data_IF_277125711708
#
_entry.id   IF_277125711708
#
_cell.length_a   1.000
_cell.length_b   1.000
_cell.length_c   1.000
_cell.angle_alpha   90.00
_cell.angle_beta   90.00
_cell.angle_gamma   90.00
#
_symmetry.space_group_name_H-M   'P 1'
#
loop_
_entity.id
_entity.type
_entity.pdbx_description
1 polymer ?
#
# COMPACT_ATOMS: atom_id res chain seq x y z
N UNK A 1 -95.51 31.00 -13.58
CA UNK A 1 -94.12 32.94 -13.91
C UNK A 1 -93.72 32.56 -12.08
N UNK A 2 -92.24 31.77 -11.99
CA UNK A 2 -91.83 31.49 -10.70
C UNK A 2 -90.32 31.76 -11.00
N UNK A 3 -89.93 32.55 -10.34
CA UNK A 3 -88.45 33.36 -10.21
C UNK A 3 -87.25 32.36 -10.14
N UNK A 4 -86.49 32.24 -11.23
CA UNK A 4 -84.39 32.30 -10.84
C UNK A 4 -83.94 32.60 -9.67
N UNK A 5 -83.48 31.52 -9.13
CA UNK A 5 -82.69 32.04 -8.09
C UNK A 5 -81.47 31.17 -8.17
N UNK A 6 -80.26 31.82 -8.58
CA UNK A 6 -78.63 30.99 -8.86
C UNK A 6 -78.23 30.33 -7.63
N UNK A 7 -77.97 29.25 -8.04
CA UNK A 7 -76.79 28.04 -6.95
C UNK A 7 -75.65 27.97 -6.94
N UNK A 8 -74.80 28.41 -6.77
CA UNK A 8 -73.08 28.34 -7.06
C UNK A 8 -73.04 26.89 -6.47
N UNK A 9 -72.27 26.16 -7.87
CA UNK A 9 -71.52 24.97 -7.56
C UNK A 9 -70.46 25.35 -7.01
N UNK A 10 -69.91 24.72 -5.79
CA UNK A 10 -68.44 24.26 -5.76
C UNK A 10 -67.93 23.09 -5.66
N UNK A 11 -67.08 23.11 -6.31
CA UNK A 11 -66.41 22.05 -6.91
C UNK A 11 -65.31 21.32 -5.85
N UNK A 12 -65.50 20.48 -5.26
CA UNK A 12 -64.40 19.58 -4.30
C UNK A 12 -63.60 18.87 -4.74
N UNK A 13 -62.41 19.00 -5.15
CA UNK A 13 -61.14 18.13 -5.65
C UNK A 13 -60.42 17.71 -4.11
N UNK A 14 -60.71 16.44 -4.26
CA UNK A 14 -60.27 15.88 -2.98
C UNK A 14 -58.56 15.15 -3.96
N UNK A 15 -57.70 16.43 -3.54
CA UNK A 15 -56.34 15.85 -3.58
C UNK A 15 -56.01 14.47 -2.67
N UNK A 16 -55.83 13.64 -3.04
CA UNK A 16 -54.85 12.24 -2.32
C UNK A 16 -53.67 12.28 -2.05
N UNK A 17 -53.18 12.75 -1.25
CA UNK A 17 -51.56 13.05 -0.60
C UNK A 17 -51.05 11.82 -0.39
N UNK A 18 -50.41 10.56 -1.26
CA UNK A 18 -49.66 9.87 -0.56
C UNK A 18 -48.41 10.18 -0.53
N UNK A 19 -48.28 9.52 0.76
CA UNK A 19 -46.73 9.50 1.53
C UNK A 19 -45.49 9.65 0.39
N UNK A 20 -44.63 9.94 0.00
CA UNK A 20 -43.44 9.65 -0.11
C UNK A 20 -42.72 9.35 0.50
N UNK A 21 -42.15 7.91 0.83
CA UNK A 21 -41.03 7.28 1.55
C UNK A 21 -39.74 8.12 1.71
N UNK A 22 -39.11 8.43 2.86
CA UNK A 22 -37.77 9.00 2.91
C UNK A 22 -36.69 8.09 2.06
N UNK A 23 -36.25 8.75 1.10
CA UNK A 23 -34.89 8.23 0.04
C UNK A 23 -34.01 7.62 1.20
N UNK A 24 -33.41 6.60 0.97
CA UNK A 24 -32.69 5.92 1.64
C UNK A 24 -31.68 6.54 2.01
N UNK A 25 -30.83 7.21 2.66
CA UNK A 25 -29.83 7.81 3.36
C UNK A 25 -28.93 7.36 2.48
N UNK A 26 -28.42 7.80 1.20
CA UNK A 26 -26.37 7.21 0.72
C UNK A 26 -25.91 8.05 1.62
N UNK A 27 -24.66 6.79 2.53
CA UNK A 27 -23.56 7.46 3.44
C UNK A 27 -23.14 8.51 2.31
N UNK A 28 -22.75 9.54 3.02
CA UNK A 28 -21.76 10.54 2.66
C UNK A 28 -20.83 10.57 1.89
N UNK A 29 -20.29 11.05 0.67
CA UNK A 29 -18.80 10.81 0.98
C UNK A 29 -18.26 11.04 1.29
N UNK A 30 -18.05 12.19 1.94
CA UNK A 30 -17.39 12.30 3.29
C UNK A 30 -16.89 11.26 4.40
N UNK A 31 -17.90 10.89 4.53
CA UNK A 31 -17.93 9.27 5.26
C UNK A 31 -17.16 7.95 4.83
N UNK A 32 -16.76 7.61 3.64
CA UNK A 32 -16.14 7.22 2.43
C UNK A 32 -14.75 7.90 2.92
N UNK A 33 -14.90 8.35 2.80
CA UNK A 33 -13.19 9.80 2.85
C UNK A 33 -13.19 9.33 3.64
N UNK A 34 -13.67 9.11 5.26
CA UNK A 34 -12.92 9.63 6.08
C UNK A 34 -12.65 8.04 6.68
N UNK A 35 -13.15 6.71 6.00
CA UNK A 35 -12.85 5.48 6.41
C UNK A 35 -11.59 5.50 5.24
N UNK A 36 -11.44 5.97 4.32
CA UNK A 36 -10.11 6.05 3.14
C UNK A 36 -8.97 6.95 4.00
N UNK A 37 -9.50 8.17 5.21
CA UNK A 37 -8.16 8.85 5.78
C UNK A 37 -7.88 8.34 7.20
N UNK A 38 -8.66 7.27 7.40
CA UNK A 38 -8.72 6.55 8.48
C UNK A 38 -7.45 5.09 8.15
N UNK A 39 -7.11 4.58 7.46
CA UNK A 39 -6.61 3.57 6.49
C UNK A 39 -5.15 4.28 6.18
N UNK A 40 -4.92 5.62 6.64
CA UNK A 40 -3.86 6.06 5.94
C UNK A 40 -3.14 6.32 7.62
N UNK A 41 -3.04 5.00 8.63
CA UNK A 41 -1.88 4.69 9.26
C UNK A 41 -1.06 3.54 8.74
N UNK A 42 0.35 4.32 8.32
CA UNK A 42 1.11 4.02 7.28
C UNK A 42 1.02 2.37 7.20
N UNK A 43 0.48 1.64 6.18
CA UNK A 43 0.35 0.06 6.23
C UNK A 43 1.63 -0.51 6.44
N UNK A 44 1.38 -1.08 7.56
CA UNK A 44 2.48 -2.14 8.47
C UNK A 44 2.23 -3.99 7.51
N UNK A 45 1.14 -3.94 6.53
CA UNK A 45 0.92 -5.24 6.37
C UNK A 45 0.04 -6.15 7.17
N UNK A 46 0.30 -7.18 7.16
CA UNK A 46 0.58 -8.42 5.83
C UNK A 46 0.56 -7.68 4.26
N UNK A 47 1.12 -8.13 3.75
CA UNK A 47 1.23 -7.38 2.53
C UNK A 47 0.79 -8.78 1.47
N UNK A 48 -0.39 -8.19 0.62
CA UNK A 48 -0.09 -9.16 -0.70
C UNK A 48 0.93 -8.89 -2.03
N UNK A 49 1.71 -9.61 -2.11
CA UNK A 49 2.53 -8.65 -3.11
C UNK A 49 3.48 -9.80 -4.25
N UNK A 50 3.13 -9.64 -5.34
CA UNK A 50 4.34 -10.30 -6.54
C UNK A 50 5.21 -10.37 -6.44
N UNK A 51 6.37 -11.48 -6.38
CA UNK A 51 7.60 -11.55 -6.35
C UNK A 51 7.67 -12.27 -7.77
N UNK A 52 9.33 -11.92 -8.18
CA UNK A 52 9.74 -12.45 -9.72
C UNK A 52 10.65 -13.79 -8.68
N UNK A 53 10.50 -14.78 -9.28
CA UNK A 53 10.86 -16.32 -9.11
C UNK A 53 12.22 -16.54 -10.22
N UNK A 54 13.05 -16.36 -9.84
CA UNK A 54 14.68 -16.90 -10.48
C UNK A 54 15.08 -17.42 -10.22
N UNK A 55 15.45 -18.62 -11.36
CA UNK A 55 15.96 -20.16 -11.07
C UNK A 55 15.21 -20.98 -10.46
N UNK A 56 15.98 -22.34 -10.51
CA UNK A 56 15.44 -23.51 -9.52
C UNK A 56 15.17 -23.61 -8.03
N UNK A 57 15.65 -22.89 -7.06
CA UNK A 57 15.57 -22.64 -6.17
C UNK A 57 15.11 -21.67 -5.50
N UNK A 58 14.38 -20.81 -6.17
CA UNK A 58 14.04 -19.38 -5.65
C UNK A 58 12.55 -19.75 -5.01
N UNK A 59 11.83 -20.88 -5.24
CA UNK A 59 10.54 -20.87 -4.89
C UNK A 59 10.75 -22.15 -3.24
N UNK A 60 11.75 -23.01 -3.33
CA UNK A 60 12.36 -23.94 -2.62
C UNK A 60 12.66 -22.36 -1.27
N UNK A 61 13.29 -21.09 -1.70
CA UNK A 61 13.66 -20.19 -0.83
C UNK A 61 12.37 -19.66 -0.32
N UNK A 62 11.50 -19.57 -1.14
CA UNK A 62 10.27 -18.97 -0.01
C UNK A 62 9.64 -20.31 0.66
N UNK A 63 9.89 -21.06 0.53
CA UNK A 63 9.43 -22.07 1.70
C UNK A 63 9.96 -21.62 3.24
N UNK A 64 11.59 -21.88 2.72
CA UNK A 64 12.37 -21.35 3.93
C UNK A 64 12.11 -20.15 4.65
N UNK A 65 11.93 -19.25 3.89
CA UNK A 65 11.57 -17.91 4.54
C UNK A 65 10.02 -18.15 5.18
N UNK A 66 9.22 -18.62 4.99
CA UNK A 66 8.20 -19.07 5.74
C UNK A 66 6.67 -17.83 4.90
N UNK A 67 6.82 -18.05 3.58
CA UNK A 67 6.28 -17.30 2.63
C UNK A 67 4.75 -18.43 2.48
N UNK A 68 3.65 -17.18 2.87
CA UNK A 68 2.42 -18.45 1.94
C UNK A 68 2.10 -17.78 1.03
N UNK A 69 2.34 -18.32 0.12
CA UNK A 69 1.95 -18.52 -1.46
C UNK A 69 0.64 -18.87 -1.78
N UNK A 70 -0.05 -17.54 -2.56
CA UNK A 70 -1.84 -17.66 -2.73
C UNK A 70 -1.32 -18.13 -4.47
N UNK A 71 -0.69 -17.89 -5.13
CA UNK A 71 -1.01 -17.97 -6.67
C UNK A 71 0.61 -18.24 -7.17
N UNK A 72 1.30 -18.78 -8.06
CA UNK A 72 2.40 -19.23 -8.40
C UNK A 72 2.19 -19.28 -9.90
N UNK A 73 3.33 -19.32 -10.86
CA UNK A 73 3.20 -18.80 -12.29
C UNK A 73 4.55 -19.66 -12.43
N UNK A 74 5.27 -19.62 -14.26
CA UNK A 74 6.63 -20.48 -14.32
C UNK A 74 7.83 -19.55 -13.70
N UNK A 75 7.43 -17.97 -13.75
CA UNK A 75 8.64 -16.98 -13.41
C UNK A 75 7.97 -15.91 -12.41
N UNK A 76 6.69 -16.19 -11.29
CA UNK A 76 6.74 -15.22 -10.74
C UNK A 76 6.07 -16.47 -9.48
N UNK A 77 5.59 -15.52 -8.23
CA UNK A 77 4.38 -16.14 -7.36
C UNK A 77 3.76 -14.81 -6.26
N UNK A 78 2.70 -14.92 -6.54
CA UNK A 78 1.91 -13.75 -5.06
C UNK A 78 1.95 -14.49 -3.75
N UNK A 79 2.69 -13.68 -2.90
CA UNK A 79 2.89 -14.02 -1.90
C UNK A 79 1.86 -13.38 -0.83
N UNK A 80 1.75 -13.88 0.28
CA UNK A 80 1.57 -12.87 1.51
C UNK A 80 2.57 -13.15 2.64
N UNK A 81 3.11 -11.63 2.92
CA UNK A 81 4.07 -11.65 3.88
C UNK A 81 3.94 -11.00 4.37
N UNK A 82 4.46 -10.85 6.19
CA UNK A 82 4.34 -10.07 7.07
C UNK A 82 5.55 -8.57 6.75
N UNK A 83 6.00 -7.47 6.82
CA UNK A 83 6.88 -6.43 7.48
C UNK A 83 8.09 -6.77 6.94
N UNK A 84 8.87 -8.13 7.94
CA UNK A 84 9.94 -8.58 8.25
C UNK A 84 10.06 -9.26 6.51
N UNK A 85 9.43 -10.39 6.63
CA UNK A 85 9.10 -11.13 5.20
C UNK A 85 9.51 -10.16 4.08
N UNK A 86 8.41 -9.25 4.31
CA UNK A 86 8.66 -8.61 2.21
C UNK A 86 10.00 -7.66 2.69
N UNK A 87 10.31 -7.21 3.61
CA UNK A 87 11.97 -6.81 3.84
C UNK A 87 12.88 -7.70 3.42
N UNK A 88 12.99 -8.96 3.85
CA UNK A 88 13.73 -10.15 3.20
C UNK A 88 13.82 -10.33 1.81
N UNK A 89 12.80 -10.40 0.78
CA UNK A 89 12.42 -10.74 -0.06
C UNK A 89 12.89 -9.51 -1.23
N UNK A 90 13.02 -8.43 -0.80
CA UNK A 90 13.32 -6.92 -1.44
C UNK A 90 15.02 -7.28 -0.99
N UNK A 91 15.08 -7.45 -0.08
CA UNK A 91 16.93 -7.76 0.36
C UNK A 91 17.70 -9.11 -0.79
N UNK A 92 16.71 -10.02 -0.80
CA UNK A 92 17.10 -11.40 -1.18
C UNK A 92 16.82 -10.82 -2.82
N UNK A 93 16.20 -9.48 -3.42
CA UNK A 93 16.13 -9.46 -4.76
C UNK A 93 15.13 -10.23 -5.60
N UNK A 94 14.30 -10.49 -4.40
CA UNK A 94 12.56 -11.25 -5.38
C UNK A 94 11.99 -9.99 -6.42
N UNK A 95 12.43 -9.00 -6.03
CA UNK A 95 11.50 -7.87 -6.51
C UNK A 95 9.81 -7.64 -6.07
N UNK A 96 9.55 -7.85 -5.25
CA UNK A 96 8.62 -6.97 -4.68
C UNK A 96 7.67 -6.25 -5.90
N UNK A 97 6.59 -6.33 -5.88
CA UNK A 97 5.29 -5.72 -7.22
C UNK A 97 3.74 -5.74 -7.19
N UNK A 98 3.43 -4.95 -7.45
CA UNK A 98 2.07 -4.93 -7.22
C UNK A 98 1.91 -5.62 -5.44
N UNK A 99 2.22 -4.77 -4.72
CA UNK A 99 2.41 -4.99 -3.50
C UNK A 99 0.95 -4.13 -2.71
N UNK A 100 0.24 -5.01 -1.65
CA UNK A 100 -1.20 -4.47 -1.19
C UNK A 100 -1.34 -4.92 0.31
N UNK A 101 -1.83 -3.84 1.12
CA UNK A 101 -1.77 -3.94 2.44
C UNK A 101 -3.11 -4.90 2.30
N UNK A 102 -3.23 -6.12 3.16
CA UNK A 102 -4.91 -6.56 3.56
C UNK A 102 -5.36 -6.45 3.88
N UNK A 103 -5.16 -5.72 5.32
CA UNK A 103 -6.63 -4.38 5.76
C UNK A 103 -7.13 -3.68 4.39
N UNK A 104 -6.39 -2.41 3.84
CA UNK A 104 -6.89 -2.03 2.99
C UNK A 104 -7.61 -3.03 2.08
N UNK A 105 -6.80 -3.61 1.12
CA UNK A 105 -7.36 -4.71 0.08
C UNK A 105 -8.22 -5.39 0.30
N UNK A 106 -8.85 -6.06 1.61
CA UNK A 106 -9.98 -6.69 2.16
C UNK A 106 -11.11 -5.53 2.16
N UNK A 107 -10.79 -4.38 2.71
CA UNK A 107 -12.30 -3.99 2.92
C UNK A 107 -12.32 -2.80 1.63
N UNK A 108 -11.65 -2.22 0.70
CA UNK A 108 -11.93 -2.21 -0.52
C UNK A 108 -12.93 -3.36 -0.97
N UNK A 109 -12.96 -4.86 -0.74
CA UNK A 109 -13.62 -5.82 -1.39
C UNK A 109 -14.62 -6.09 -0.76
N UNK A 110 -14.86 -6.00 0.24
CA UNK A 110 -15.66 -6.32 1.02
C UNK A 110 -17.28 -6.23 0.93
N UNK A 111 -17.81 -5.25 -0.05
CA UNK A 111 -18.72 -5.35 -0.76
C UNK A 111 -19.01 -6.44 -1.86
N UNK A 112 -17.97 -6.64 -2.45
CA UNK A 112 -17.66 -7.67 -3.39
C UNK A 112 -17.57 -9.29 -3.29
N UNK A 113 -17.03 -9.55 -2.06
CA UNK A 113 -16.80 -10.27 -1.77
C UNK A 113 -16.55 -10.51 0.22
N UNK A 114 -18.23 -10.17 0.52
CA UNK A 114 -18.57 -10.31 2.07
C UNK A 114 -18.22 -11.31 2.95
N UNK A 115 -18.07 -12.82 2.33
CA UNK A 115 -17.48 -13.87 3.31
C UNK A 115 -16.00 -13.70 3.41
N UNK A 116 -15.21 -13.60 2.43
CA UNK A 116 -13.69 -13.68 2.43
C UNK A 116 -13.48 -12.35 3.42
N UNK A 117 -14.10 -11.44 3.85
CA UNK A 117 -13.71 -9.95 5.18
C UNK A 117 -14.29 -10.17 6.22
N UNK A 118 -15.52 -11.10 6.22
CA UNK A 118 -16.31 -11.76 7.18
C UNK A 118 -14.74 -13.16 8.19
N UNK A 119 -14.46 -13.72 7.19
CA UNK A 119 -13.46 -14.97 7.63
C UNK A 119 -12.30 -14.03 7.79
N UNK A 120 -11.93 -13.53 7.23
CA UNK A 120 -10.42 -12.98 7.51
C UNK A 120 -10.28 -11.95 8.82
N UNK A 121 -11.40 -11.79 9.31
CA UNK A 121 -11.41 -10.96 10.72
C UNK A 121 -10.48 -11.29 11.90
N UNK A 122 -9.82 -12.53 11.97
CA UNK A 122 -9.62 -13.08 12.73
C UNK A 122 -8.18 -12.55 12.52
N UNK A 123 -7.66 -12.77 11.15
CA UNK A 123 -5.92 -12.51 10.89
C UNK A 123 -5.96 -10.89 10.79
N UNK A 124 -6.46 -10.38 10.25
CA UNK A 124 -6.68 -8.87 10.62
C UNK A 124 -6.47 -8.08 12.03
N UNK A 125 -7.44 -8.90 12.72
CA UNK A 125 -7.02 -8.75 14.38
C UNK A 125 -5.37 -8.92 14.63
N UNK A 126 -5.13 -9.90 14.42
CA UNK A 126 -3.79 -10.42 15.02
C UNK A 126 -2.88 -9.44 13.81
N UNK A 127 -2.80 -8.49 12.95
CA UNK A 127 -1.81 -7.66 12.28
C UNK A 127 -2.14 -6.25 13.07
N UNK A 128 -3.24 -5.74 13.24
CA UNK A 128 -3.33 -4.96 14.04
C UNK A 128 -2.54 -4.80 15.49
N UNK A 129 -2.64 -6.22 16.19
CA UNK A 129 -1.88 -6.30 17.31
C UNK A 129 -0.55 -6.10 16.93
N UNK A 130 0.26 -6.65 15.87
CA UNK A 130 1.21 -6.26 15.35
C UNK A 130 1.65 -4.84 15.22
N UNK A 131 0.96 -4.00 14.56
CA UNK A 131 0.80 -2.66 14.23
C UNK A 131 0.69 -1.81 15.80
N UNK A 132 0.08 -2.18 16.65
CA UNK A 132 -0.33 -1.13 18.31
C UNK A 132 1.07 -1.67 19.06
N UNK A 133 2.32 -2.76 18.61
CA UNK A 133 3.57 -2.75 19.65
C UNK A 133 4.51 -2.66 18.55
N UNK A 134 3.78 -1.93 17.09
CA UNK A 134 5.41 -1.33 16.10
C UNK A 134 5.10 0.02 15.79
N UNK A 135 4.84 0.91 17.00
CA UNK A 135 4.39 2.31 16.27
C UNK A 135 5.36 2.56 14.98
N UNK A 136 5.14 3.54 14.46
CA UNK A 136 6.23 3.89 13.23
C UNK A 136 7.47 4.54 13.98
N UNK A 137 7.55 4.96 15.38
CA UNK A 137 8.57 5.37 15.75
C UNK A 137 9.38 4.79 17.13
N UNK A 138 8.90 3.24 17.05
CA UNK A 138 9.31 2.68 18.56
C UNK A 138 11.10 2.55 18.46
N UNK A 139 11.73 2.59 17.08
CA UNK A 139 13.11 2.35 17.55
C UNK A 139 14.20 3.53 18.33
N UNK A 140 13.25 4.01 19.19
CA UNK A 140 14.20 5.33 19.94
C UNK A 140 14.38 4.75 21.20
N UNK A 141 14.04 3.18 21.53
CA UNK A 141 14.94 2.90 23.17
C UNK A 141 14.70 1.17 23.00
N UNK A 142 15.85 0.38 23.04
CA UNK A 142 16.36 -0.76 22.97
C UNK A 142 16.10 -1.25 24.42
N UNK A 143 15.53 -2.23 24.65
CA UNK A 143 15.11 -2.90 26.38
C UNK A 143 13.71 -2.16 26.96
N UNK A 144 13.29 -3.45 26.86
CA UNK A 144 12.08 -3.62 27.99
C UNK A 144 10.97 -4.09 27.44
N UNK A 145 10.09 -4.98 27.93
CA UNK A 145 9.23 -6.19 27.53
C UNK A 145 8.50 -5.97 25.97
N UNK A 146 8.50 -4.74 25.39
CA UNK A 146 7.83 -4.45 23.88
C UNK A 146 8.74 -5.55 23.08
N UNK A 147 9.88 -5.73 22.29
CA UNK A 147 10.29 -6.56 21.65
C UNK A 147 10.26 -8.11 22.11
N UNK A 148 10.11 -8.36 23.06
CA UNK A 148 9.23 -9.90 23.09
C UNK A 148 7.98 -10.55 23.05
N UNK A 149 7.01 -8.65 22.70
CA UNK A 149 5.88 -8.96 23.29
C UNK A 149 5.76 -8.62 21.21
N UNK A 150 6.37 -7.95 20.92
CA UNK A 150 6.28 -7.82 19.10
C UNK A 150 6.61 -8.85 18.66
N UNK A 151 7.32 -9.79 19.24
CA UNK A 151 8.13 -10.77 18.07
C UNK A 151 7.11 -12.28 18.44
N UNK A 152 6.51 -12.14 19.36
CA UNK A 152 5.11 -13.09 19.73
C UNK A 152 4.17 -13.19 18.83
N UNK A 153 3.53 -11.76 18.90
CA UNK A 153 2.71 -10.77 17.90
C UNK A 153 2.88 -11.29 16.50
N UNK A 154 4.00 -11.38 16.04
CA UNK A 154 4.81 -11.48 14.81
C UNK A 154 4.74 -13.10 14.38
N UNK A 155 5.02 -14.14 15.44
CA UNK A 155 4.60 -15.33 15.55
C UNK A 155 3.30 -15.75 14.88
N UNK A 156 2.91 -15.46 16.23
CA UNK A 156 0.85 -15.50 15.92
C UNK A 156 0.70 -14.92 14.59
N UNK A 157 0.79 -13.89 14.31
CA UNK A 157 -0.05 -13.81 12.82
C UNK A 157 1.12 -14.45 11.65
N UNK A 158 1.92 -15.09 11.91
CA UNK A 158 2.96 -15.81 10.67
C UNK A 158 2.02 -17.34 10.61
N UNK A 159 2.06 -17.49 12.22
CA UNK A 159 1.24 -18.89 11.89
C UNK A 159 -0.37 -19.02 11.79
N UNK A 160 -1.25 -17.65 11.91
CA UNK A 160 -2.67 -17.40 11.58
C UNK A 160 -2.34 -17.29 9.54
N UNK A 161 -1.38 -16.80 9.00
CA UNK A 161 -0.90 -16.64 7.86
C UNK A 161 -0.91 -18.12 7.41
N UNK A 162 -0.61 -19.05 7.72
CA UNK A 162 -0.50 -20.31 7.64
C UNK A 162 -1.43 -21.33 7.57
N UNK A 163 -2.25 -20.54 8.42
CA UNK A 163 -3.35 -21.45 8.67
C UNK A 163 -4.42 -21.47 8.22
N UNK A 164 -4.73 -20.04 7.27
CA UNK A 164 -5.71 -19.88 6.06
C UNK A 164 -5.82 -21.13 4.91
N UNK A 165 -7.38 -21.38 4.94
CA UNK A 165 -7.86 -22.26 4.27
C UNK A 165 -7.41 -22.38 2.63
N UNK A 166 -7.95 -23.06 1.79
CA UNK A 166 -7.68 -23.15 0.37
C UNK A 166 -8.33 -21.97 -0.14
N UNK A 167 -9.81 -21.69 0.53
CA UNK A 167 -10.86 -20.77 0.07
C UNK A 167 -10.87 -19.61 0.31
N UNK A 168 -10.10 -19.35 1.57
CA UNK A 168 -9.18 -18.26 1.39
C UNK A 168 -8.05 -17.62 0.72
N UNK A 169 -7.45 -18.42 0.66
CA UNK A 169 -5.89 -18.41 -0.31
C UNK A 169 -6.63 -18.16 -1.79
N UNK A 170 -7.20 -18.63 -2.09
CA UNK A 170 -7.52 -18.16 -3.53
C UNK A 170 -8.83 -17.14 -3.69
N UNK A 171 -9.36 -16.99 -2.40
CA UNK A 171 -10.39 -15.15 -2.31
C UNK A 171 -9.54 -14.43 -2.82
N UNK A 172 -7.54 -14.26 -1.79
CA UNK A 172 -7.49 -13.31 -1.63
C UNK A 172 -5.96 -13.74 -2.69
N UNK A 173 -6.31 -14.36 -3.47
CA UNK A 173 -5.37 -14.85 -4.86
C UNK A 173 -5.96 -13.71 -6.02
N UNK A 174 -7.67 -13.83 -5.96
CA UNK A 174 -8.38 -12.91 -6.94
C UNK A 174 -9.01 -11.97 -6.33
N UNK A 175 -8.49 -11.40 -5.14
CA UNK A 175 -8.29 -9.96 -5.45
C UNK A 175 -8.01 -9.03 -6.59
N UNK A 176 -8.44 -7.97 -6.73
CA UNK A 176 -7.79 -6.36 -7.78
C UNK A 176 -7.03 -6.44 -6.85
N UNK A 177 -5.47 -5.58 -7.39
CA UNK A 177 -4.89 -4.12 -6.55
C UNK A 177 -5.81 -2.85 -6.79
N UNK A 178 -5.39 -2.36 -5.62
CA UNK A 178 -5.70 -0.81 -5.84
C UNK A 178 -4.75 -0.10 -6.17
N UNK A 179 -5.07 0.61 -7.47
CA UNK A 179 -4.13 1.32 -8.23
C UNK A 179 -5.50 2.80 -8.52
N UNK A 180 -5.40 3.52 -7.99
CA UNK A 180 -6.75 4.79 -7.95
C UNK A 180 -6.76 5.39 -8.92
N UNK A 181 -5.38 6.11 -9.77
CA UNK A 181 -5.40 6.78 -10.95
C UNK A 181 -4.95 5.58 -11.80
N UNK A 182 -4.56 4.31 -12.02
CA UNK A 182 -4.40 3.64 -12.92
C UNK A 182 -2.96 3.94 -13.91
N UNK A 183 -1.72 4.50 -13.52
CA UNK A 183 -0.62 4.48 -13.69
C UNK A 183 0.40 3.03 -13.12
N UNK A 184 -0.31 2.31 -12.95
CA UNK A 184 0.45 0.98 -13.32
C UNK A 184 1.45 0.45 -11.31
N UNK A 185 1.41 1.84 -10.64
CA UNK A 185 1.72 1.22 -8.98
C UNK A 185 0.28 1.34 -7.94
N UNK A 186 0.33 0.64 -6.88
CA UNK A 186 -0.68 0.25 -6.05
C UNK A 186 -0.69 1.47 -5.29
N UNK A 187 -1.65 1.61 -4.60
CA UNK A 187 -1.95 2.94 -3.48
C UNK A 187 -0.89 2.78 -2.67
N UNK A 188 -0.37 1.74 -2.19
CA UNK A 188 1.02 0.94 -1.04
C UNK A 188 2.22 1.22 -1.54
N UNK A 189 2.18 1.05 -2.47
CA UNK A 189 3.68 1.39 -3.46
C UNK A 189 3.88 2.67 -3.67
N UNK A 190 2.73 3.58 -3.73
CA UNK A 190 2.76 4.90 -3.88
C UNK A 190 2.77 5.97 -2.67
N UNK A 191 2.24 4.74 -1.77
CA UNK A 191 2.38 5.43 -0.18
C UNK A 191 4.15 5.47 0.23
N UNK A 192 4.45 4.21 -0.26
CA UNK A 192 5.54 4.30 0.35
C UNK A 192 7.07 4.86 -1.19
N UNK A 193 6.81 5.53 -1.87
CA UNK A 193 7.31 6.66 -3.04
C UNK A 193 6.91 8.14 -2.45
N UNK A 194 5.93 8.12 -1.80
CA UNK A 194 5.55 9.68 -1.14
C UNK A 194 5.37 10.02 -1.83
N UNK A 195 4.67 9.61 -2.89
CA UNK A 195 3.50 9.79 -4.16
C UNK A 195 2.12 10.18 -4.41
N UNK A 196 1.06 10.99 -4.94
CA UNK A 196 0.09 11.02 -4.63
C UNK A 196 -0.78 10.17 -5.07
N UNK A 197 -1.45 9.12 -4.68
CA UNK A 197 -2.60 7.80 -4.72
C UNK A 197 -3.49 8.09 -6.32
N UNK A 198 -3.96 9.65 -6.50
CA UNK A 198 -5.16 9.80 -7.18
C UNK A 198 -4.22 10.62 -7.72
N UNK A 199 -3.02 11.17 -8.20
CA UNK A 199 -2.89 11.69 -9.58
C UNK A 199 -1.13 10.71 -10.03
N UNK A 200 -1.34 10.48 -11.59
CA UNK A 200 -0.88 9.57 -11.88
C UNK A 200 0.70 10.07 -12.69
N UNK A 201 1.22 11.44 -12.29
CA UNK A 201 2.57 12.28 -12.26
C UNK A 201 2.74 12.94 -11.33
N UNK A 202 2.91 12.68 -9.92
CA UNK A 202 3.02 13.32 -8.82
C UNK A 202 4.07 14.08 -8.69
N UNK A 203 4.84 14.44 -10.10
CA UNK A 203 5.99 15.60 -9.92
C UNK A 203 5.55 16.63 -11.41
N UNK A 204 4.69 16.00 -11.80
CA UNK A 204 4.21 16.48 -13.32
C UNK A 204 5.34 17.16 -14.02
N UNK A 205 6.39 16.19 -14.53
CA UNK A 205 7.39 16.19 -15.30
C UNK A 205 6.70 15.82 -16.45
N UNK A 206 5.91 14.95 -16.85
CA UNK A 206 5.41 14.32 -18.12
C UNK A 206 5.14 12.93 -18.37
N UNK A 207 5.82 12.00 -17.17
CA UNK A 207 6.06 10.48 -17.10
C UNK A 207 4.92 10.02 -15.68
N UNK A 208 4.43 9.15 -16.30
CA UNK A 208 3.85 8.57 -14.82
C UNK A 208 4.63 8.20 -13.86
N UNK A 209 4.21 7.93 -12.39
CA UNK A 209 5.05 7.61 -11.71
C UNK A 209 5.30 6.10 -11.70
N UNK A 210 4.48 5.40 -11.74
CA UNK A 210 4.47 4.23 -12.25
C UNK A 210 5.76 3.42 -13.45
N UNK A 211 5.93 4.40 -14.41
CA UNK A 211 6.76 4.76 -15.47
C UNK A 211 8.22 4.93 -15.04
N UNK A 212 8.10 5.56 -14.24
CA UNK A 212 9.17 6.18 -13.13
C UNK A 212 10.18 5.24 -12.16
N UNK A 213 9.06 4.82 -11.63
CA UNK A 213 9.48 3.62 -10.34
C UNK A 213 9.67 2.19 -11.07
N UNK A 214 9.64 2.27 -12.43
CA UNK A 214 9.69 1.14 -12.65
C UNK A 214 10.75 1.19 -13.50
N UNK A 215 11.19 2.20 -14.18
CA UNK A 215 12.76 2.51 -14.85
C UNK A 215 13.59 2.36 -13.78
N UNK A 216 13.56 2.99 -12.25
CA UNK A 216 14.46 3.08 -11.09
C UNK A 216 14.37 1.86 -10.73
N UNK A 217 13.91 0.70 -10.58
CA UNK A 217 13.92 -0.86 -10.34
C UNK A 217 14.82 -1.38 -11.24
N UNK A 218 14.52 -1.00 -12.59
CA UNK A 218 15.44 -1.70 -13.85
C UNK A 218 16.77 -1.49 -13.44
N UNK A 219 16.67 -0.01 -13.35
CA UNK A 219 18.42 0.68 -13.16
C UNK A 219 19.17 -0.22 -12.02
N UNK A 220 18.37 -0.21 -10.99
CA UNK A 220 19.29 -0.63 -9.81
C UNK A 220 19.51 -2.16 -9.87
N UNK A 221 18.20 -2.84 -11.00
CA UNK A 221 18.87 -4.06 -11.59
C UNK A 221 19.39 -4.53 -12.34
N UNK A 222 20.35 -3.38 -13.21
CA UNK A 222 21.23 -3.57 -14.12
C UNK A 222 20.50 -4.28 -15.52
N UNK A 223 19.69 -3.45 -15.46
CA UNK A 223 18.82 -3.73 -16.91
C UNK A 223 18.76 -2.54 -17.74
N UNK A 224 19.41 -1.18 -17.40
CA UNK A 224 19.15 -0.21 -17.88
C UNK A 224 20.67 0.40 -17.86
N UNK A 225 21.57 0.77 -19.37
CA UNK A 225 22.45 1.42 -19.22
C UNK A 225 23.15 2.35 -18.66
N UNK A 226 21.96 3.23 -18.01
CA UNK A 226 22.11 4.33 -17.09
C UNK A 226 20.65 4.20 -16.39
N UNK A 227 21.16 5.68 -15.20
CA UNK A 227 20.00 5.91 -14.63
C UNK A 227 18.66 6.48 -15.35
N UNK A 228 17.57 6.63 -15.56
CA UNK A 228 16.25 7.35 -15.87
C UNK A 228 16.78 8.54 -16.32
N UNK A 229 16.24 9.05 -17.17
CA UNK A 229 16.19 10.76 -17.23
C UNK A 229 15.32 11.36 -16.96
N UNK A 230 13.92 11.30 -16.27
CA UNK A 230 12.59 11.86 -15.81
C UNK A 230 13.32 12.04 -13.96
N UNK A 231 13.99 11.35 -13.85
CA UNK A 231 14.54 11.35 -12.02
C UNK A 231 14.12 10.44 -11.02
N UNK A 232 12.80 11.13 -10.17
CA UNK A 232 12.60 10.42 -9.44
C UNK A 232 11.14 10.87 -9.15
N UNK A 233 9.98 10.38 -9.02
CA UNK A 233 8.88 10.23 -9.39
C UNK A 233 8.36 11.41 -8.45
N UNK A 234 8.86 12.18 -7.13
CA UNK A 234 8.14 12.86 -6.17
C UNK A 234 8.89 14.40 -6.30
N UNK A 235 8.29 15.70 -6.13
CA UNK A 235 8.83 16.88 -5.85
C UNK A 235 9.31 16.94 -4.86
N UNK A 236 10.68 17.62 -4.88
CA UNK A 236 11.64 17.89 -3.51
C UNK A 236 12.27 17.04 -2.71
N UNK A 237 11.86 17.05 -1.43
CA UNK A 237 12.96 15.65 -0.46
C UNK A 237 11.87 15.15 0.40
N UNK A 238 11.52 13.70 0.60
CA UNK A 238 11.12 12.76 1.07
C UNK A 238 10.50 13.75 2.56
N UNK A 239 11.53 14.23 3.42
CA UNK A 239 11.03 14.83 4.97
C UNK A 239 10.36 16.19 4.82
N UNK A 240 9.89 16.60 2.77
CA UNK A 240 8.94 17.97 3.20
C UNK A 240 7.70 17.15 3.22
N UNK A 241 7.52 16.65 2.84
CA UNK A 241 6.00 15.87 2.82
C UNK A 241 5.69 14.98 3.80
N UNK A 242 4.30 15.35 4.60
CA UNK A 242 3.96 14.74 5.43
C UNK A 242 3.74 13.00 5.95
N UNK A 243 4.16 12.65 6.67
CA UNK A 243 4.55 10.76 6.59
C UNK A 243 5.72 10.24 6.13
N UNK A 244 6.55 10.87 4.86
CA UNK A 244 7.10 10.58 4.53
C UNK A 244 8.54 10.44 5.42
N UNK A 245 9.27 9.51 5.48
CA UNK A 245 10.50 9.28 6.20
C UNK A 245 12.27 9.35 5.24
N UNK A 246 13.25 9.65 5.70
CA UNK A 246 14.19 9.90 4.93
C UNK A 246 15.50 9.51 6.09
N UNK A 247 15.63 8.38 6.68
CA UNK A 247 16.22 8.34 7.90
C UNK A 247 17.90 8.79 8.45
N UNK A 248 18.27 8.23 6.79
CA UNK A 248 19.44 8.31 6.49
C UNK A 248 19.74 9.57 5.33
N UNK A 249 19.29 10.41 5.14
CA UNK A 249 19.10 11.39 3.85
C UNK A 249 19.60 11.60 2.95
N UNK A 250 19.81 10.18 2.48
CA UNK A 250 19.95 9.45 0.90
C UNK A 250 18.99 9.94 -0.03
N UNK A 251 17.47 10.56 0.08
CA UNK A 251 16.67 11.04 -0.79
C UNK A 251 15.65 9.96 -1.13
N UNK A 252 15.79 8.69 -0.29
CA UNK A 252 14.99 7.58 -1.02
C UNK A 252 13.95 7.63 0.11
N UNK A 253 12.96 7.04 0.12
CA UNK A 253 11.81 7.01 1.12
C UNK A 253 12.22 5.72 1.90
N UNK A 254 12.10 6.03 3.28
CA UNK A 254 12.51 4.86 3.91
C UNK A 254 11.66 3.25 3.77
N UNK A 255 10.57 3.78 3.24
CA UNK A 255 9.45 2.76 3.01
C UNK A 255 10.21 1.78 1.54
N UNK A 256 10.19 3.00 0.62
CA UNK A 256 10.37 2.48 -0.33
C UNK A 256 11.35 1.56 -0.73
N UNK A 257 12.86 1.80 -0.12
CA UNK A 257 14.56 1.02 0.64
C UNK A 257 13.80 -0.01 1.00
N UNK A 258 13.32 -0.08 2.02
CA UNK A 258 12.31 -1.43 2.68
C UNK A 258 12.21 -2.06 1.99
N UNK A 259 10.74 -2.15 1.57
CA UNK A 259 10.02 -3.19 1.01
C UNK A 259 10.43 -3.11 -0.48
N UNK A 260 10.83 -2.64 -1.08
CA UNK A 260 10.65 -2.56 -2.55
C UNK A 260 12.11 -2.42 -3.07
N UNK A 261 12.95 -1.64 -3.00
CA UNK A 261 14.07 -2.19 -3.56
C UNK A 261 15.48 -3.00 -2.97
N UNK A 262 15.04 -3.03 -1.46
CA UNK A 262 15.75 -3.60 -0.10
C UNK A 262 17.38 -3.49 0.31
N UNK A 263 17.11 -2.25 0.34
CA UNK A 263 18.00 -1.21 0.59
C UNK A 263 18.00 -0.79 2.45
N UNK A 264 18.84 0.06 3.12
CA UNK A 264 18.58 0.17 4.43
C UNK A 264 18.72 1.81 4.84
N UNK A 265 17.22 1.72 5.38
CA UNK A 265 16.80 3.25 5.25
C UNK A 265 17.63 3.96 6.40
N UNK A 266 18.50 3.13 7.44
CA UNK A 266 19.73 3.95 8.26
C UNK A 266 20.80 3.86 7.76
N UNK A 267 20.92 3.86 6.42
CA UNK A 267 22.41 3.97 5.82
C UNK A 267 22.71 4.60 4.99
N UNK A 268 22.72 6.02 4.09
CA UNK A 268 23.69 6.42 3.17
C UNK A 268 24.02 5.45 2.40
N UNK A 269 24.60 4.82 2.35
CA UNK A 269 25.16 3.65 1.51
C UNK A 269 24.96 2.00 1.79
N UNK A 270 23.78 1.37 1.33
CA UNK A 270 23.75 0.30 2.00
C UNK A 270 25.34 -0.91 1.80
N UNK A 271 25.51 -0.81 0.52
CA UNK A 271 26.60 -1.53 0.50
C UNK A 271 27.89 -1.30 0.55
N UNK A 272 28.10 -0.19 1.47
CA UNK A 272 28.97 0.66 2.09
C UNK A 272 30.02 1.13 0.94
N UNK A 273 30.10 1.30 -0.56
CA UNK A 273 30.95 1.84 -1.17
C UNK A 273 30.74 3.20 -1.14
N UNK A 274 31.26 4.07 -1.82
CA UNK A 274 31.33 5.30 -2.19
C UNK A 274 30.07 6.12 -2.43
N UNK A 275 29.33 5.50 -3.07
CA UNK A 275 28.29 6.23 -3.30
C UNK A 275 26.92 6.13 -2.86
N UNK A 276 26.14 6.73 -2.45
CA UNK A 276 25.23 6.53 -1.47
C UNK A 276 24.09 5.63 -2.53
N UNK A 277 22.88 5.15 -1.98
CA UNK A 277 21.66 4.75 -2.30
C UNK A 277 21.10 5.57 -3.13
N UNK A 278 20.73 6.58 -2.66
CA UNK A 278 20.27 7.47 -3.44
C UNK A 278 21.32 8.37 -5.03
N UNK A 279 21.71 8.23 -4.54
CA UNK A 279 22.88 8.65 -6.13
C UNK A 279 22.80 7.24 -7.02
N UNK A 280 22.82 6.48 -6.28
CA UNK A 280 22.89 5.09 -7.29
C UNK A 280 21.45 5.13 -7.97
N UNK A 281 20.41 5.32 -7.32
CA UNK A 281 19.58 5.14 -7.58
C UNK A 281 18.66 6.49 -9.08
N UNK A 282 19.62 7.39 -8.56
CA UNK A 282 18.58 8.63 -8.76
C UNK A 282 19.61 9.29 -10.44
N UNK A 283 21.18 8.72 -9.98
CA UNK A 283 22.33 9.21 -10.78
C UNK A 283 22.71 10.20 -10.64
N UNK A 284 22.18 11.06 -9.67
CA UNK A 284 22.44 12.88 -9.28
C UNK A 284 22.61 12.95 -7.81
N UNK A 285 24.18 12.92 -7.25
CA UNK A 285 24.69 13.67 -6.07
C UNK A 285 23.35 14.79 -5.43
N UNK A 286 22.76 14.51 -4.71
CA UNK A 286 22.14 15.73 -3.65
C UNK A 286 22.21 15.59 -1.96
N UNK A 287 22.50 16.67 -2.22
CA UNK A 287 23.24 16.78 -0.59
C UNK A 287 22.33 18.17 -0.19
N UNK A 288 21.72 17.89 0.34
CA UNK A 288 20.40 19.01 1.51
C UNK A 288 21.62 19.70 2.30
N UNK A 289 21.72 20.95 1.81
CA UNK A 289 22.71 21.82 2.98
C UNK A 289 24.43 21.63 2.68
N UNK A 290 24.94 20.79 2.10
CA UNK A 290 26.52 20.48 1.80
C UNK A 290 26.33 20.70 0.18
N UNK A 291 27.83 21.37 0.08
CA UNK A 291 28.13 22.13 -1.25
C UNK A 291 28.76 21.50 -2.21
N UNK A 292 28.50 20.06 -2.09
CA UNK A 292 28.42 19.10 -3.48
C UNK A 292 29.54 17.86 -2.98
N UNK A 293 29.86 17.46 -1.69
CA UNK A 293 30.47 16.68 -1.28
C UNK A 293 29.23 15.62 -0.08
N UNK A 294 28.81 13.90 -0.60
CA UNK A 294 28.12 13.21 0.18
C UNK A 294 29.22 12.06 0.47
N UNK A 295 29.56 11.64 1.39
CA UNK A 295 30.43 10.72 1.97
C UNK A 295 30.91 10.88 3.66
#
# INVERSE_FOLDING_TARGET
>A
MRRILALTLISFLLLNTIPIPPLPIQPNPASASAAVAKARAASVGPFRTRVTISGPYARARLDELGMVVLDEGEDWALVLADADQLEALARLRYRPRASDDLEGLVAAHAHAKPWLAASLRPLLARAEAVRALSPERAWLSPLDASASELLEAKAILRAAMHALTPEQRAGLAALTSLDDDGDGLTNVEEEWWCIDPLDPDSDGDGVNDGDEVAALKAWLGNELPGPPANGKPFVGWPPDHPGCYDDDQDSIPDLAERWELGLNMNRESTDRDKFDDGQELFGNTYCPGSGGYCG
#
